data_IF_999985165319
#
_entry.id   IF_999985165319
#
_cell.length_a   1.000
_cell.length_b   1.000
_cell.length_c   1.000
_cell.angle_alpha   90.00
_cell.angle_beta   90.00
_cell.angle_gamma   90.00
#
_symmetry.space_group_name_H-M   'P 1'
#
loop_
_entity.id
_entity.type
_entity.pdbx_description
1 polymer ?
#
# COMPACT_ATOMS: atom_id res chain seq x y z
N UNK A 1 -16.17 16.88 1.28
CA UNK A 1 -16.54 16.69 2.86
C UNK A 1 -16.44 17.61 3.27
N UNK A 2 -16.49 17.81 4.58
CA UNK A 2 -16.15 18.57 5.16
C UNK A 2 -14.96 17.84 6.20
N UNK A 3 -13.90 18.52 6.72
CA UNK A 3 -13.05 17.90 7.68
C UNK A 3 -13.61 16.65 8.84
N UNK A 4 -12.57 15.47 9.06
CA UNK A 4 -13.14 14.52 9.81
C UNK A 4 -13.53 14.89 11.26
N UNK A 5 -12.88 16.07 11.73
CA UNK A 5 -13.61 16.67 12.90
C UNK A 5 -14.84 17.36 13.13
N UNK A 6 -15.35 17.69 12.08
CA UNK A 6 -16.43 18.45 12.22
C UNK A 6 -17.51 17.36 12.03
N UNK A 7 -17.31 16.04 11.31
CA UNK A 7 -18.53 15.08 11.59
C UNK A 7 -18.50 14.33 13.31
N UNK A 8 -17.84 14.83 13.99
CA UNK A 8 -17.81 14.05 15.46
C UNK A 8 -18.29 15.23 16.62
N UNK A 9 -18.31 14.90 18.03
CA UNK A 9 -18.74 15.69 18.78
C UNK A 9 -17.00 15.48 19.64
N UNK A 10 -16.01 14.75 19.04
CA UNK A 10 -14.57 14.75 19.28
C UNK A 10 -13.97 15.67 18.95
N UNK A 11 -13.53 16.94 19.34
CA UNK A 11 -12.53 18.40 18.95
C UNK A 11 -10.69 17.29 18.50
N UNK A 12 -10.56 15.88 19.37
CA UNK A 12 -9.11 15.44 19.06
C UNK A 12 -9.82 13.79 19.33
N UNK A 13 -8.97 13.04 18.80
CA UNK A 13 -8.89 11.39 19.29
C UNK A 13 -7.64 11.06 20.36
N UNK A 14 -7.81 10.49 21.46
CA UNK A 14 -7.10 10.44 22.23
C UNK A 14 -5.97 9.57 21.84
N UNK A 15 -6.36 8.31 20.87
CA UNK A 15 -5.67 7.19 20.83
C UNK A 15 -5.99 7.12 19.33
N UNK A 16 -4.99 6.45 18.34
CA UNK A 16 -5.25 6.30 16.95
C UNK A 16 -4.73 4.92 16.59
N UNK A 17 -5.32 3.84 16.26
CA UNK A 17 -4.99 2.73 15.47
C UNK A 17 -4.97 2.84 14.03
N UNK A 18 -3.50 2.17 12.76
CA UNK A 18 -3.78 3.10 11.62
C UNK A 18 -3.83 0.79 11.27
N UNK A 19 -4.68 0.05 10.50
CA UNK A 19 -4.55 -1.27 10.67
C UNK A 19 -4.81 -1.08 8.93
N UNK A 20 -3.33 -1.77 8.13
CA UNK A 20 -3.03 -1.61 7.22
C UNK A 20 -3.08 -3.04 6.71
N UNK A 21 -3.91 -3.69 5.64
CA UNK A 21 -3.98 -4.56 5.40
C UNK A 21 -2.78 -4.45 3.68
N UNK A 22 -2.07 -5.67 3.80
CA UNK A 22 -1.50 -5.81 2.53
C UNK A 22 -2.02 -6.19 1.57
N UNK A 23 -1.63 -5.27 0.35
CA UNK A 23 -1.91 -5.72 -1.38
C UNK A 23 -3.91 -5.52 -1.51
N UNK A 24 -4.57 -5.13 -0.14
CA UNK A 24 -6.11 -4.85 -0.34
C UNK A 24 -6.15 -3.78 -1.67
N UNK A 25 -6.93 -4.30 -2.74
CA UNK A 25 -7.38 -3.78 -3.78
C UNK A 25 -8.91 -3.03 -3.19
N UNK A 26 -9.47 -1.66 -3.50
CA UNK A 26 -10.75 -1.01 -3.24
C UNK A 26 -12.13 -1.63 -3.55
N UNK A 27 -11.88 -2.33 -4.95
CA UNK A 27 -13.25 -3.00 -5.36
C UNK A 27 -13.16 -4.75 -4.74
N UNK A 28 -12.66 -4.76 -3.69
CA UNK A 28 -12.39 -5.57 -2.61
C UNK A 28 -12.93 -5.88 -1.38
N UNK A 29 -12.72 -4.00 -1.29
CA UNK A 29 -13.24 -4.36 0.36
C UNK A 29 -14.50 -4.93 0.54
N UNK A 30 -14.61 -5.41 2.08
CA UNK A 30 -15.33 -6.15 2.66
C UNK A 30 -16.87 -5.41 3.11
N UNK A 31 -17.90 -5.20 2.58
CA UNK A 31 -18.83 -4.37 2.96
C UNK A 31 -18.92 -3.88 4.36
N UNK A 32 -18.82 -5.61 5.34
CA UNK A 32 -18.65 -5.42 7.10
C UNK A 32 -17.92 -3.86 7.36
N UNK A 33 -16.49 -3.67 6.63
CA UNK A 33 -15.56 -2.80 6.52
C UNK A 33 -15.87 -1.49 5.92
N UNK A 34 -16.80 -1.52 5.60
CA UNK A 34 -16.93 0.05 4.35
C UNK A 34 -18.02 0.99 5.67
N UNK A 35 -18.98 -0.63 6.01
CA UNK A 35 -20.13 -0.08 6.52
C UNK A 35 -19.84 0.60 7.93
N UNK A 36 -18.59 0.17 8.82
CA UNK A 36 -17.98 0.69 9.81
C UNK A 36 -17.82 1.98 10.31
N UNK A 37 -17.68 2.96 9.00
CA UNK A 37 -17.30 4.13 9.02
C UNK A 37 -17.53 5.11 7.80
N UNK A 38 -16.52 6.22 7.52
CA UNK A 38 -16.19 6.99 6.39
C UNK A 38 -15.61 6.27 5.46
N UNK A 39 -15.93 5.41 4.71
CA UNK A 39 -15.20 4.94 3.40
C UNK A 39 -14.77 6.38 2.28
N UNK A 40 -13.40 5.78 2.23
CA UNK A 40 -12.91 6.85 0.88
C UNK A 40 -11.81 6.08 0.01
N UNK A 41 -12.31 6.43 -1.24
CA UNK A 41 -11.23 6.03 -2.24
C UNK A 41 -9.93 6.15 -2.39
N UNK A 42 -8.95 5.48 -2.38
CA UNK A 42 -7.42 6.28 -2.23
C UNK A 42 -6.39 5.81 -2.95
N UNK A 43 -5.21 6.77 -3.41
CA UNK A 43 -4.40 6.27 -4.14
C UNK A 43 -2.62 5.89 -3.25
N UNK A 44 -2.70 4.91 -3.54
CA UNK A 44 -1.45 4.30 -3.04
C UNK A 44 -0.51 4.78 -3.39
N UNK A 45 0.39 5.51 -2.87
CA UNK A 45 1.68 6.55 -2.66
C UNK A 45 2.79 5.78 -3.86
N UNK A 46 2.53 4.20 -3.84
CA UNK A 46 3.22 3.46 -3.96
C UNK A 46 3.02 1.92 -4.74
N UNK A 47 3.28 1.16 -5.51
CA UNK A 47 2.67 0.01 -5.65
C UNK A 47 3.37 -1.23 -5.39
N UNK A 48 4.09 -1.13 -3.77
CA UNK A 48 5.07 -1.71 -3.39
C UNK A 48 5.13 -1.39 -1.96
N UNK A 49 4.72 -2.73 -1.55
CA UNK A 49 5.50 -2.12 0.34
C UNK A 49 6.62 -1.14 1.01
N UNK A 50 7.36 -1.76 0.93
CA UNK A 50 8.89 -0.99 0.63
C UNK A 50 8.76 0.07 0.52
N UNK A 51 8.05 0.83 -0.15
CA UNK A 51 7.72 1.92 -0.66
C UNK A 51 6.74 2.72 -0.02
N UNK A 52 5.71 2.33 -0.35
CA UNK A 52 4.28 2.52 0.28
C UNK A 52 4.02 3.13 1.69
N UNK A 53 4.52 1.98 2.69
CA UNK A 53 4.86 2.23 4.18
C UNK A 53 5.66 3.26 4.69
N UNK A 54 6.44 3.58 4.32
CA UNK A 54 7.08 5.01 4.90
C UNK A 54 6.62 6.05 4.01
N UNK A 55 6.03 5.80 3.04
CA UNK A 55 4.64 7.25 2.35
C UNK A 55 3.89 7.61 3.72
N UNK A 56 2.86 6.70 3.95
CA UNK A 56 1.90 6.28 4.93
C UNK A 56 2.24 7.19 6.68
N UNK A 57 3.65 6.44 6.38
CA UNK A 57 4.04 7.28 8.18
C UNK A 57 4.31 8.04 8.03
N UNK A 58 5.29 8.83 7.02
CA UNK A 58 5.99 10.22 7.04
C UNK A 58 5.11 11.11 6.27
N UNK A 59 4.21 11.26 5.65
CA UNK A 59 3.26 11.97 4.80
C UNK A 59 3.70 12.57 3.68
N UNK A 60 5.26 11.61 3.39
CA UNK A 60 5.62 12.26 2.07
C UNK A 60 5.63 11.05 0.97
N UNK A 61 5.30 11.52 -0.42
CA UNK A 61 6.29 10.53 -1.41
C UNK A 61 7.35 10.02 -1.51
N UNK A 62 7.41 9.00 -2.13
CA UNK A 62 8.64 7.89 -2.55
C UNK A 62 9.82 8.71 -2.97
N UNK A 63 9.60 10.17 -3.87
CA UNK A 63 10.66 10.85 -4.13
C UNK A 63 10.88 12.07 -3.37
N UNK A 64 10.38 12.04 -1.94
CA UNK A 64 10.56 12.66 -1.01
C UNK A 64 11.39 12.00 0.26
N UNK A 65 10.96 10.96 0.01
CA UNK A 65 11.80 10.28 1.71
C UNK A 65 12.37 9.15 0.88
N UNK A 66 12.48 9.11 0.03
CA UNK A 66 14.35 8.26 -0.92
C UNK A 66 13.83 6.76 -0.68
N UNK A 67 13.07 6.14 0.06
CA UNK A 67 13.04 4.72 0.12
C UNK A 67 12.31 4.12 -0.88
N UNK A 68 13.57 3.18 -1.65
CA UNK A 68 12.56 2.16 -3.03
C UNK A 68 12.78 0.91 -2.83
N UNK A 69 13.18 0.51 -1.70
CA UNK A 69 13.36 -1.01 -1.72
C UNK A 69 13.28 -1.10 -0.16
N UNK A 70 13.28 -2.77 0.38
CA UNK A 70 13.57 -3.04 1.59
C UNK A 70 14.79 -2.69 2.02
N UNK A 71 16.08 -2.57 1.41
CA UNK A 71 17.20 -2.24 1.91
C UNK A 71 17.62 -0.66 2.35
N UNK A 72 16.80 0.28 1.82
CA UNK A 72 16.66 1.51 2.35
C UNK A 72 16.35 1.77 3.41
N UNK A 73 16.62 2.86 4.07
CA UNK A 73 16.63 3.03 5.43
C UNK A 73 15.91 4.58 5.93
N UNK A 74 15.03 5.19 6.15
CA UNK A 74 14.79 6.78 6.68
C UNK A 74 15.83 7.35 7.58
N UNK A 75 16.25 8.70 6.65
CA UNK A 75 16.99 9.05 7.54
C UNK A 75 16.80 9.69 9.15
N UNK A 76 15.55 9.68 9.33
CA UNK A 76 14.77 10.18 10.54
C UNK A 76 13.66 9.05 11.08
N UNK A 77 13.19 9.26 11.80
CA UNK A 77 12.42 8.44 12.49
C UNK A 77 10.90 9.09 11.99
N UNK A 78 9.99 8.86 11.54
CA UNK A 78 8.86 9.13 11.24
C UNK A 78 8.23 9.94 12.61
N UNK A 79 7.55 11.71 12.36
CA UNK A 79 7.01 11.92 13.61
C UNK A 79 6.03 11.13 14.43
N UNK A 80 5.16 10.58 13.82
CA UNK A 80 3.73 9.98 14.19
C UNK A 80 4.49 8.75 15.44
N UNK A 81 6.06 8.35 15.50
CA UNK A 81 6.74 6.98 16.29
C UNK A 81 7.65 7.74 17.62
N UNK A 82 7.21 9.02 17.69
CA UNK A 82 8.78 10.16 18.53
C UNK A 82 7.95 9.95 19.63
N UNK A 83 6.59 9.36 19.93
CA UNK A 83 6.08 9.50 21.27
C UNK A 83 5.52 8.33 21.73
N UNK A 84 5.47 8.61 23.22
CA UNK A 84 5.33 7.29 24.21
C UNK A 84 4.41 6.82 23.72
N UNK A 85 4.24 5.27 23.48
CA UNK A 85 3.16 4.27 23.41
C UNK A 85 3.21 4.38 21.98
N UNK A 86 3.83 4.35 20.70
CA UNK A 86 3.69 4.44 19.84
C UNK A 86 4.63 3.49 19.27
N UNK A 87 4.54 2.57 17.83
CA UNK A 87 5.16 1.44 17.48
C UNK A 87 4.07 1.03 16.34
N UNK A 88 5.22 -0.33 15.70
CA UNK A 88 3.99 -1.11 14.70
C UNK A 88 3.83 -2.48 15.31
N UNK A 89 2.55 -2.61 15.11
CA UNK A 89 2.43 -4.33 15.35
C UNK A 89 2.54 -4.98 14.09
N UNK A 90 3.23 -5.77 14.34
CA UNK A 90 3.83 -6.88 13.03
C UNK A 90 3.41 -8.17 12.90
N UNK A 91 2.85 -8.55 13.84
CA UNK A 91 2.50 -10.03 14.53
C UNK A 91 2.24 -10.79 13.31
N UNK A 92 1.38 -10.76 12.45
CA UNK A 92 0.85 -11.42 11.70
C UNK A 92 1.70 -11.32 9.97
N UNK A 93 2.96 -10.52 10.00
CA UNK A 93 3.41 -10.10 8.99
C UNK A 93 4.74 -10.50 9.20
N UNK A 94 5.88 -10.75 8.25
CA UNK A 94 6.94 -11.78 8.20
C UNK A 94 7.26 -12.14 9.56
N UNK A 95 6.00 -13.36 9.92
CA UNK A 95 5.81 -14.15 11.40
C UNK A 95 7.44 -15.14 11.21
N UNK A 96 8.54 -15.25 10.22
CA UNK A 96 9.53 -16.46 10.23
C UNK A 96 10.45 -15.10 10.97
N UNK A 97 10.44 -14.58 11.32
CA UNK A 97 11.58 -13.45 12.02
C UNK A 97 11.19 -12.89 13.31
N UNK A 98 11.58 -13.28 14.45
CA UNK A 98 11.72 -13.74 15.71
C UNK A 98 12.09 -12.01 16.15
N UNK A 99 12.66 -11.23 15.76
CA UNK A 99 13.07 -10.17 16.20
C UNK A 99 12.57 -8.98 15.20
N UNK A 100 11.90 -8.15 15.92
CA UNK A 100 10.84 -7.24 15.81
C UNK A 100 11.61 -5.86 14.53
N UNK A 101 12.96 -5.56 14.88
CA UNK A 101 13.96 -4.54 14.91
C UNK A 101 14.09 -4.82 13.52
N UNK A 102 14.25 -6.80 13.19
CA UNK A 102 14.85 -7.03 11.56
C UNK A 102 13.57 -6.87 10.70
N UNK A 103 12.09 -6.74 11.17
CA UNK A 103 11.68 -7.07 10.31
C UNK A 103 11.23 -5.49 9.33
N UNK A 104 10.63 -5.83 8.10
CA UNK A 104 11.46 -4.67 6.81
C UNK A 104 10.66 -3.28 7.30
N UNK A 105 9.26 -3.29 7.56
CA UNK A 105 8.51 -1.95 8.16
C UNK A 105 9.31 -1.21 9.10
N UNK A 106 10.07 -1.78 10.30
CA UNK A 106 10.78 -1.48 11.53
C UNK A 106 11.92 -0.79 11.28
N UNK A 107 13.00 -1.58 10.53
CA UNK A 107 14.11 -1.44 9.67
C UNK A 107 14.11 -0.02 9.10
N UNK A 108 13.28 -0.18 7.75
CA UNK A 108 12.87 1.00 6.96
C UNK A 108 12.98 2.33 7.95
N UNK A 109 12.09 2.37 9.13
CA UNK A 109 11.24 3.17 9.74
C UNK A 109 12.16 3.14 11.09
N UNK A 110 13.40 3.42 11.28
CA UNK A 110 14.23 2.90 12.14
C UNK A 110 13.35 2.80 13.76
N UNK A 111 12.49 1.70 13.53
CA UNK A 111 11.82 1.19 14.81
C UNK A 111 12.39 -0.03 15.73
N UNK A 112 13.07 -0.37 16.95
CA UNK A 112 13.77 -0.90 17.27
C UNK A 112 12.72 -1.88 17.82
N UNK A 113 11.35 -1.20 18.17
CA UNK A 113 10.40 -2.26 19.10
C UNK A 113 9.46 -2.63 18.40
N UNK A 114 8.42 -3.64 18.90
CA UNK A 114 7.07 -3.62 18.54
C UNK A 114 6.07 -3.02 19.68
N UNK A 115 4.66 -2.56 19.40
CA UNK A 115 4.27 -2.27 20.16
C UNK A 115 2.86 -2.66 19.65
N UNK A 116 1.91 -2.97 20.36
CA UNK A 116 0.48 -3.58 20.41
C UNK A 116 -0.56 -3.20 21.16
N UNK A 117 -1.98 -3.23 21.00
CA UNK A 117 -3.06 -2.90 21.01
C UNK A 117 -3.01 -3.41 22.71
N UNK A 118 -2.79 -4.32 22.97
CA UNK A 118 -2.86 -5.28 24.33
C UNK A 118 -2.03 -4.04 25.01
N UNK A 119 -0.80 -3.63 24.95
CA UNK A 119 -0.13 -3.42 25.88
C UNK A 119 0.28 -1.66 25.51
N UNK A 120 -0.22 -1.50 24.87
CA UNK A 120 -0.43 0.31 24.84
C UNK A 120 -0.78 1.32 25.87
N UNK A 121 -0.32 1.45 26.79
CA UNK A 121 -1.29 2.46 27.32
C UNK A 121 -1.78 3.98 26.77
N UNK A 122 -2.75 4.42 27.26
CA UNK A 122 -3.58 5.74 26.77
C UNK A 122 -2.60 7.12 27.03
N UNK A 123 -2.57 7.94 26.32
CA UNK A 123 -2.80 7.95 24.73
C UNK A 123 -1.63 7.00 24.16
N UNK A 124 -2.41 6.83 22.94
CA UNK A 124 -1.35 5.71 21.99
C UNK A 124 -1.68 5.98 20.79
N UNK A 125 -0.41 5.70 19.74
CA UNK A 125 -0.83 5.40 17.99
C UNK A 125 -0.07 3.83 18.00
N UNK A 126 -0.73 3.16 17.43
CA UNK A 126 -0.27 2.04 17.37
C UNK A 126 -0.86 1.76 15.65
N UNK A 127 0.04 1.25 14.98
CA UNK A 127 0.51 1.18 13.25
C UNK A 127 0.44 -0.65 13.22
N UNK A 128 -1.28 -1.09 12.57
CA UNK A 128 -1.17 -2.61 12.73
C UNK A 128 -0.72 -2.75 11.22
N UNK A 129 0.29 -3.86 10.92
CA UNK A 129 0.46 -4.36 9.36
C UNK A 129 -0.07 -5.21 9.22
N UNK A 130 -1.08 -6.03 8.83
CA UNK A 130 -1.89 -6.95 7.94
C UNK A 130 -0.98 -7.44 7.40
N UNK A 131 -1.16 -9.16 7.31
CA UNK A 131 -0.80 -9.27 5.63
C UNK A 131 -1.99 -9.23 4.91
N UNK A 132 -2.81 -8.93 4.96
CA UNK A 132 -4.05 -8.64 4.01
C UNK A 132 -4.19 -9.60 2.99
N UNK A 133 -4.66 -9.15 2.10
CA UNK A 133 -4.74 -10.22 0.76
C UNK A 133 -3.25 -10.89 -0.39
N UNK A 134 -2.45 -10.42 0.33
CA UNK A 134 -1.35 -10.32 -0.53
C UNK A 134 -0.70 -12.07 -0.87
N UNK A 135 -0.64 -12.19 -1.84
CA UNK A 135 -0.01 -13.29 -2.40
C UNK A 135 0.95 -14.50 -1.64
N UNK A 136 0.56 -15.47 -1.29
CA UNK A 136 -0.09 -16.58 -1.66
C UNK A 136 -1.90 -16.39 -1.05
N UNK A 137 -3.10 -16.27 -1.58
CA UNK A 137 -4.27 -16.41 -0.66
C UNK A 137 -4.73 -17.09 0.35
N UNK A 138 -4.31 -18.28 -0.29
CA UNK A 138 -4.76 -19.30 0.32
C UNK A 138 -4.27 -19.80 1.54
N UNK A 139 -3.19 -18.78 2.40
CA UNK A 139 -2.75 -19.01 3.35
C UNK A 139 -2.75 -20.18 4.37
N UNK A 140 -4.06 -20.48 4.71
CA UNK A 140 -4.20 -21.83 6.02
C UNK A 140 -4.03 -23.07 5.05
N UNK A 141 -4.01 -23.08 3.80
CA UNK A 141 -3.82 -24.27 2.95
C UNK A 141 -2.24 -24.64 2.22
N UNK A 142 -1.31 -24.57 3.43
CA UNK A 142 -0.11 -24.39 3.05
C UNK A 142 0.21 -25.86 1.98
N UNK A 143 -0.39 -25.61 0.80
CA UNK A 143 -0.13 -26.48 -0.18
C UNK A 143 1.27 -26.19 -1.05
N UNK A 144 1.66 -24.84 -1.04
CA UNK A 144 2.91 -24.37 -1.88
C UNK A 144 4.04 -23.78 -1.14
N UNK A 145 5.19 -24.01 -1.31
CA UNK A 145 6.33 -23.56 -0.91
C UNK A 145 6.85 -22.27 -0.96
N UNK A 146 6.40 -21.75 -2.05
CA UNK A 146 6.56 -20.51 -3.68
C UNK A 146 5.37 -19.84 -3.63
N UNK A 147 5.73 -18.29 -3.90
CA UNK A 147 4.76 -17.77 -5.29
C UNK A 147 4.43 -17.94 -6.68
N UNK A 148 6.03 -18.81 -6.69
CA UNK A 148 6.25 -19.26 -8.09
C UNK A 148 4.96 -20.73 -8.14
N UNK A 149 5.37 -21.19 -7.24
CA UNK A 149 4.36 -22.45 -7.85
C UNK A 149 2.90 -22.39 -7.12
N UNK A 150 2.62 -20.72 -6.39
CA UNK A 150 1.28 -20.94 -6.14
C UNK A 150 0.94 -20.18 -7.67
N UNK A 151 1.44 -19.45 -8.35
CA UNK A 151 0.76 -18.74 -9.64
C UNK A 151 1.06 -20.03 -11.10
N UNK A 152 2.00 -21.01 -11.08
CA UNK A 152 2.14 -22.09 -11.80
C UNK A 152 0.61 -22.63 -11.74
N UNK A 153 0.23 -23.14 -10.13
CA UNK A 153 -1.05 -23.73 -10.11
C UNK A 153 -2.39 -23.26 -10.61
N UNK A 154 -2.74 -21.94 -10.19
CA UNK A 154 -3.24 -20.96 -11.04
C UNK A 154 -3.22 -20.01 -12.04
N UNK A 155 -2.24 -20.58 -13.10
CA UNK A 155 -2.21 -20.54 -14.35
C UNK A 155 -3.54 -20.49 -15.42
N UNK A 156 -3.93 -19.81 -15.96
CA UNK A 156 -5.30 -19.64 -16.55
C UNK A 156 -6.27 -19.83 -15.86
N UNK A 157 -6.46 -20.00 -14.43
CA UNK A 157 -7.56 -20.22 -13.80
C UNK A 157 -7.98 -18.93 -12.78
N UNK A 158 -7.79 -17.89 -13.56
CA UNK A 158 -8.04 -16.80 -13.52
C UNK A 158 -9.52 -16.23 -12.40
N UNK A 159 -10.71 -17.11 -12.11
CA UNK A 159 -11.35 -16.85 -11.59
C UNK A 159 -11.82 -17.44 -10.44
N UNK A 160 -10.91 -18.82 -10.33
CA UNK A 160 -10.51 -19.52 -8.52
C UNK A 160 -9.47 -18.89 -7.84
N UNK A 161 -8.61 -17.80 -8.66
CA UNK A 161 -7.37 -17.42 -8.16
C UNK A 161 -8.40 -15.78 -7.53
N UNK A 162 -9.28 -15.30 -8.26
CA UNK A 162 -9.60 -14.45 -7.31
C UNK A 162 -11.01 -14.44 -6.36
N UNK A 163 -11.10 -16.07 -6.57
CA UNK A 163 -12.47 -16.54 -5.33
C UNK A 163 -11.18 -16.60 -3.97
N UNK A 164 -10.06 -16.69 -3.95
CA UNK A 164 -9.33 -17.17 -3.01
C UNK A 164 -8.46 -15.61 -2.42
N UNK A 165 -8.40 -14.47 -3.44
CA UNK A 165 -8.18 -13.21 -3.30
C UNK A 165 -9.42 -12.66 -2.43
N UNK A 166 -10.75 -13.44 -2.79
CA UNK A 166 -11.81 -12.85 -1.97
C UNK A 166 -11.77 -13.08 -0.59
N UNK A 167 -11.72 -14.42 -0.57
CA UNK A 167 -11.78 -14.82 0.58
C UNK A 167 -10.21 -14.16 1.59
N UNK A 168 -9.75 -14.22 1.26
CA UNK A 168 -8.12 -13.54 2.10
C UNK A 168 -8.76 -11.92 2.41
N UNK A 169 -9.07 -11.54 1.60
CA UNK A 169 -9.87 -9.69 1.78
C UNK A 169 -10.96 -10.10 2.98
N UNK A 170 -11.56 -11.07 3.10
CA UNK A 170 -13.17 -11.46 4.16
C UNK A 170 -11.86 -11.78 5.40
N UNK A 171 -11.14 -13.12 5.34
CA UNK A 171 -10.36 -12.88 6.69
C UNK A 171 -9.68 -11.87 7.20
N UNK A 172 -8.95 -10.60 6.18
CA UNK A 172 -8.76 -9.56 6.74
C UNK A 172 -9.49 -8.67 7.49
N UNK A 173 -10.86 -8.38 6.97
CA UNK A 173 -11.83 -7.97 7.75
C UNK A 173 -12.25 -8.52 9.21
N UNK A 174 -12.37 -10.03 8.96
CA UNK A 174 -12.14 -10.38 10.52
C UNK A 174 -10.70 -10.29 11.20
N UNK A 175 -9.88 -10.01 11.24
CA UNK A 175 -8.38 -9.16 11.67
C UNK A 175 -8.94 -8.29 12.06
N UNK A 176 -9.58 -7.11 11.22
CA UNK A 176 -9.50 -5.72 11.38
C UNK A 176 -10.43 -5.19 13.26
N UNK A 177 -11.98 -7.14 12.74
CA UNK A 177 -12.90 -6.73 13.93
C UNK A 177 -11.79 -7.02 15.19
N UNK A 178 -11.46 -8.29 15.22
CA UNK A 178 -10.22 -7.73 16.07
C UNK A 178 -10.19 -7.21 16.78
N UNK A 179 -9.54 -6.25 16.02
CA UNK A 179 -8.73 -4.83 16.93
C UNK A 179 -9.93 -3.96 17.05
N UNK A 180 -10.49 -3.82 16.54
CA UNK A 180 -12.23 -3.17 16.79
C UNK A 180 -12.69 -3.68 18.19
N UNK A 181 -13.13 -4.92 18.38
CA UNK A 181 -13.40 -5.86 19.89
C UNK A 181 -12.60 -5.17 21.06
N UNK A 182 -11.18 -5.54 20.43
CA UNK A 182 -10.16 -5.81 21.56
C UNK A 182 -10.03 -3.94 22.17
N UNK A 183 -10.55 -2.74 20.98
CA UNK A 183 -10.51 -1.38 21.29
C UNK A 183 -11.53 -1.24 22.58
N UNK A 184 -12.97 -2.03 21.68
CA UNK A 184 -14.11 -1.92 22.67
C UNK A 184 -14.21 -2.26 24.06
N UNK A 185 -13.61 -3.71 24.22
CA UNK A 185 -13.26 -4.64 25.39
C UNK A 185 -12.21 -3.70 26.33
N UNK A 186 -11.30 -2.55 25.87
CA UNK A 186 -10.49 -1.94 26.89
C UNK A 186 -11.31 -0.68 27.04
N UNK A 187 -12.53 -0.01 26.21
CA UNK A 187 -13.48 1.13 26.57
C UNK A 187 -12.70 2.39 25.88
N UNK A 188 -11.87 2.17 25.09
CA UNK A 188 -11.29 3.34 24.22
C UNK A 188 -11.46 3.04 22.96
N UNK A 189 -12.73 2.63 22.88
CA UNK A 189 -13.14 2.86 20.80
C UNK A 189 -13.66 4.50 20.85
N UNK A 190 -14.38 4.52 21.53
CA UNK A 190 -14.76 5.82 21.63
C UNK A 190 -13.76 7.59 21.44
N UNK A 191 -12.79 7.07 22.00
CA UNK A 191 -12.09 8.15 22.34
C UNK A 191 -10.86 7.67 20.85
N UNK A 192 -10.91 6.44 20.02
CA UNK A 192 -9.53 6.20 19.22
C UNK A 192 -10.32 6.31 18.07
N UNK A 193 -9.16 7.22 17.13
CA UNK A 193 -9.64 7.04 15.71
C UNK A 193 -8.65 5.98 15.01
N UNK A 194 -10.30 5.11 14.49
CA UNK A 194 -9.14 4.21 13.60
C UNK A 194 -9.44 4.07 12.17
N UNK A 195 -8.35 3.92 11.54
CA UNK A 195 -8.05 4.09 10.16
C UNK A 195 -7.48 2.73 9.52
N UNK A 196 -8.70 2.09 8.50
CA UNK A 196 -8.18 0.92 8.08
C UNK A 196 -7.90 1.20 6.87
N UNK A 197 -6.76 0.32 6.08
CA UNK A 197 -6.47 1.18 4.74
C UNK A 197 -5.99 -0.12 4.10
N UNK A 198 -5.04 0.42 3.04
CA UNK A 198 -4.48 -1.08 2.27
C UNK A 198 -2.86 0.07 1.57
N UNK A 199 -1.45 -0.80 1.82
CA UNK A 199 -0.56 -0.06 1.39
C UNK A 199 -0.61 -0.28 -0.26
N UNK A 200 -0.80 -1.05 -0.93
CA UNK A 200 -1.33 -0.99 -2.69
C UNK A 200 -2.36 -2.14 -2.48
N UNK A 201 -2.69 -2.18 -3.92
CA UNK A 201 -3.46 -3.17 -4.53
C UNK A 201 -2.74 -4.44 -5.48
N UNK A 202 -3.32 -5.26 -6.42
CA UNK A 202 -2.79 -6.26 -6.63
C UNK A 202 -3.43 -6.87 -8.07
N UNK A 203 -2.76 -7.26 -8.96
CA UNK A 203 -2.77 -7.61 -10.43
C UNK A 203 -3.45 -9.26 -9.88
N UNK A 204 -4.75 -9.29 -10.55
CA UNK A 204 -5.20 -11.04 -10.52
C UNK A 204 -5.88 -11.20 -12.23
N UNK A 205 -5.31 -11.19 -12.50
CA UNK A 205 -4.65 -11.73 -14.49
C UNK A 205 -5.38 -10.90 -15.43
N UNK A 206 -5.40 -9.44 -15.30
CA UNK A 206 -6.00 -8.75 -16.12
C UNK A 206 -5.85 -8.72 -17.69
N UNK A 207 -6.43 -9.03 -18.26
CA UNK A 207 -6.55 -9.76 -19.99
C UNK A 207 -5.72 -8.48 -20.42
N UNK A 208 -6.77 -7.08 -20.53
CA UNK A 208 -5.76 -5.90 -20.96
C UNK A 208 -4.39 -5.77 -20.65
N UNK A 209 -3.96 -6.05 -20.31
CA UNK A 209 -2.60 -5.97 -19.60
C UNK A 209 -1.71 -7.14 -19.74
N UNK A 210 -2.27 -8.06 -20.38
CA UNK A 210 -1.80 -9.34 -20.40
C UNK A 210 -1.86 -10.13 -19.91
N UNK A 211 -2.35 -10.82 -18.83
CA UNK A 211 -2.87 -11.33 -17.69
C UNK A 211 -2.33 -11.24 -16.45
N UNK A 212 -1.37 -10.28 -16.33
CA UNK A 212 0.01 -10.24 -15.20
C UNK A 212 -1.10 -10.08 -13.69
N UNK A 213 -0.23 -10.82 -12.71
CA UNK A 213 -0.46 -11.22 -11.53
C UNK A 213 0.31 -10.63 -10.35
N UNK A 214 0.38 -10.16 -9.21
CA UNK A 214 1.06 -9.59 -7.93
C UNK A 214 0.93 -8.19 -8.36
N UNK A 215 2.04 -7.35 -7.75
CA UNK A 215 2.11 -6.26 -7.74
C UNK A 215 3.38 -5.76 -8.24
N UNK A 216 3.76 -4.58 -7.66
CA UNK A 216 5.05 -3.50 -8.28
C UNK A 216 4.74 -3.09 -9.82
N UNK A 217 4.73 -4.07 -10.45
CA UNK A 217 4.48 -3.19 -12.19
C UNK A 217 3.40 -3.98 -12.74
N UNK A 218 3.15 -3.26 -13.98
CA UNK A 218 2.96 -1.37 -14.01
C UNK A 218 2.40 -0.88 -13.20
N UNK A 219 2.22 0.43 -13.28
CA UNK A 219 2.07 1.24 -12.51
C UNK A 219 -0.20 1.19 -12.78
N UNK A 220 -1.28 1.06 -12.06
CA UNK A 220 -2.34 1.33 -13.26
C UNK A 220 -3.40 0.56 -11.68
N UNK A 221 -4.64 1.21 -12.36
CA UNK A 221 -5.98 1.57 -11.28
C UNK A 221 -5.63 0.30 -10.07
N UNK A 222 -5.40 -0.82 -10.38
CA UNK A 222 -5.93 -2.15 -9.55
C UNK A 222 -4.74 -2.60 -8.95
N UNK A 223 -3.31 -1.77 -8.63
CA UNK A 223 -2.71 -1.39 -7.88
C UNK A 223 -2.45 -0.15 -7.08
N UNK A 224 -2.93 0.94 -7.63
CA UNK A 224 -3.03 2.05 -6.82
C UNK A 224 -4.20 2.10 -5.84
N UNK A 225 -5.45 1.90 -6.66
CA UNK A 225 -6.88 2.56 -5.67
C UNK A 225 -7.21 1.47 -4.93
N UNK A 226 -6.66 2.14 -3.52
CA UNK A 226 -7.18 1.01 -2.84
C UNK A 226 -8.14 1.85 -1.32
N UNK A 227 -8.79 1.06 -0.49
CA UNK A 227 -9.99 1.46 0.65
C UNK A 227 -8.54 2.31 1.49
N UNK A 228 -9.62 3.16 1.78
CA UNK A 228 -9.52 3.68 3.23
C UNK A 228 -11.00 3.98 4.04
N UNK A 229 -11.01 3.86 5.29
CA UNK A 229 -11.95 3.70 6.32
C UNK A 229 -11.60 4.14 7.42
N UNK A 230 -12.60 5.40 7.58
CA UNK A 230 -12.22 6.21 8.70
C UNK A 230 -13.28 5.81 10.04
N UNK A 231 -12.92 5.45 11.17
CA UNK A 231 -14.10 4.85 11.82
C UNK A 231 -13.07 5.25 13.37
N UNK A 232 -14.53 4.70 14.72
CA UNK A 232 -13.99 5.20 16.46
C UNK A 232 -14.66 6.78 15.90
N UNK A 233 -14.25 7.17 17.05
CA UNK A 233 -14.38 8.95 17.71
C UNK A 233 -15.40 9.48 17.50
N UNK A 234 -16.39 8.60 17.26
CA UNK A 234 -17.97 8.77 17.19
C UNK A 234 -18.03 9.12 15.81
N UNK A 235 -17.46 8.89 14.97
CA UNK A 235 -17.56 9.35 13.49
C UNK A 235 -18.95 8.18 12.73
N UNK A 236 -19.60 9.06 11.78
CA UNK A 236 -20.85 8.71 11.32
C UNK A 236 -20.13 7.23 10.58
N UNK A 237 -21.08 6.00 10.81
CA UNK A 237 -20.80 4.76 10.11
C UNK A 237 -21.77 4.83 8.43
N UNK A 238 -21.18 3.70 7.59
CA UNK A 238 -21.67 3.56 6.45
C UNK A 238 -21.77 5.04 5.62
N UNK A 239 -20.79 5.76 6.22
CA UNK A 239 -20.58 7.24 5.03
C UNK A 239 -19.67 7.23 3.91
N UNK A 240 -19.76 7.95 2.83
CA UNK A 240 -18.57 8.09 1.90
C UNK A 240 -18.15 9.73 1.60
N UNK A 241 -16.45 9.45 2.00
CA UNK A 241 -15.87 10.93 1.42
C UNK A 241 -15.57 10.87 0.37
N UNK A 242 -16.26 11.80 -0.42
CA UNK A 242 -16.42 12.35 -1.84
C UNK A 242 -15.11 12.99 -2.41
N UNK A 243 -14.24 12.79 -1.97
CA UNK A 243 -12.87 13.58 -2.37
C UNK A 243 -12.28 12.65 -2.28
N UNK A 244 -11.03 12.21 -3.94
CA UNK A 244 -10.14 11.26 -3.81
C UNK A 244 -9.04 11.49 -2.25
N UNK A 245 -8.28 10.93 -1.57
CA UNK A 245 -7.13 11.01 -0.85
C UNK A 245 -6.03 9.98 -1.23
N UNK A 246 -4.58 10.18 -0.37
CA UNK A 246 -3.52 10.11 -0.59
C UNK A 246 -3.41 9.39 0.25
N UNK A 247 -2.55 8.34 0.62
CA UNK A 247 -2.07 7.18 1.33
C UNK A 247 -0.96 8.02 2.40
N UNK A 248 -0.22 9.21 1.49
CA UNK A 248 0.61 10.40 2.37
C UNK A 248 -0.19 11.38 3.58
N UNK A 249 -1.79 11.13 3.28
CA UNK A 249 -2.71 12.06 4.27
C UNK A 249 -2.62 11.56 5.56
N UNK A 250 -2.24 9.98 5.30
CA UNK A 250 -2.33 9.07 7.03
C UNK A 250 -1.92 9.58 7.94
N UNK A 251 -0.47 9.75 8.16
CA UNK A 251 0.57 10.64 9.33
C UNK A 251 -0.15 11.93 9.34
N UNK A 252 0.27 12.71 8.63
CA UNK A 252 -0.47 13.97 9.38
C UNK A 252 -2.52 14.13 9.71
N UNK A 253 -3.17 13.29 9.54
CA UNK A 253 -4.17 13.21 9.73
C UNK A 253 -4.46 12.34 11.06
N UNK A 254 -3.53 11.10 11.46
CA UNK A 254 -3.19 10.78 12.25
C UNK A 254 -2.59 11.79 13.73
N UNK A 255 -1.53 12.81 13.55
CA UNK A 255 -1.00 13.69 14.20
C UNK A 255 -2.12 14.69 14.67
N UNK A 256 -2.60 14.97 13.59
CA UNK A 256 -4.13 15.93 13.49
C UNK A 256 -4.87 15.81 14.69
N UNK A 257 -5.82 14.62 14.08
CA UNK A 257 -6.19 13.99 15.41
C UNK A 257 -6.35 13.92 16.99
N UNK A 258 -4.83 13.54 17.14
CA UNK A 258 -4.06 13.86 18.39
C UNK A 258 -3.68 14.82 18.92
N UNK A 259 -3.88 16.10 18.00
CA UNK A 259 -3.70 17.69 17.92
C UNK A 259 -1.63 17.75 18.41
N UNK A 260 -1.06 16.37 17.83
CA UNK A 260 0.42 16.50 17.51
C UNK A 260 1.31 17.80 16.53
N UNK A 261 2.06 18.17 16.53
CA UNK A 261 2.93 18.43 15.74
C UNK A 261 2.81 17.83 14.55
N UNK A 262 2.07 18.47 12.98
CA UNK A 262 2.69 17.99 11.54
C UNK A 262 3.77 18.70 11.33
N UNK A 263 4.72 17.48 10.59
CA UNK A 263 6.32 18.28 10.24
C UNK A 263 6.17 19.29 9.00
N UNK A 264 6.48 20.30 8.49
CA UNK A 264 6.85 20.68 7.55
C UNK A 264 7.47 19.94 6.47
N UNK A 265 7.20 20.18 4.95
CA UNK A 265 7.54 19.41 3.98
C UNK A 265 7.10 18.11 3.99
N UNK A 266 5.63 18.08 4.54
CA UNK A 266 5.05 17.07 4.15
C UNK A 266 3.99 16.97 2.86
N UNK A 267 3.54 15.63 2.22
CA UNK A 267 2.63 16.47 0.96
C UNK A 267 1.46 15.62 0.90
N UNK A 268 0.96 15.07 1.75
CA UNK A 268 -0.53 14.51 2.58
C UNK A 268 -0.91 16.12 3.00
N UNK A 269 -2.73 15.72 3.39
CA UNK A 269 -3.42 16.91 3.99
C UNK A 269 -3.77 16.19 5.40
N UNK A 270 -3.94 16.81 6.24
CA UNK A 270 -4.65 16.37 7.72
C UNK A 270 -5.96 16.18 6.99
N UNK A 271 -6.50 15.24 6.76
CA UNK A 271 -7.87 15.19 7.10
C UNK A 271 -8.96 15.28 7.95
N UNK A 272 -8.32 15.34 9.33
CA UNK A 272 -9.09 16.10 10.23
C UNK A 272 -9.19 17.10 10.61
N UNK A 273 -8.31 17.86 10.43
CA UNK A 273 -8.80 19.44 10.54
C UNK A 273 -8.87 20.08 9.31
N UNK A 274 -8.38 19.09 7.77
CA UNK A 274 -8.22 20.00 6.82
C UNK A 274 -9.26 19.46 6.00
N UNK A 275 -10.11 20.01 4.83
CA UNK A 275 -10.55 19.46 3.80
C UNK A 275 -10.13 19.01 2.47
N UNK A 276 -9.66 18.07 2.38
CA UNK A 276 -9.70 17.51 0.69
C UNK A 276 -9.87 18.21 -0.47
N UNK A 277 -9.56 18.77 -1.37
CA UNK A 277 -9.91 19.23 -2.32
C UNK A 277 -10.39 18.43 -3.36
N UNK A 278 -12.23 18.43 -4.07
CA UNK A 278 -12.44 17.62 -5.19
C UNK A 278 -11.25 17.11 -6.11
N UNK A 279 -10.76 18.28 -6.45
CA UNK A 279 -9.86 18.36 -7.85
C UNK A 279 -8.41 18.23 -7.20
N UNK A 280 -8.27 17.27 -6.04
CA UNK A 280 -6.80 17.03 -6.05
C UNK A 280 -6.40 16.30 -6.98
N UNK A 281 -5.50 16.29 -7.63
CA UNK A 281 -4.01 15.30 -7.85
C UNK A 281 -3.36 14.37 -7.17
N UNK A 282 -3.40 13.20 -6.91
CA UNK A 282 -2.73 12.71 -5.93
C UNK A 282 -1.37 11.30 -7.17
N UNK A 283 -0.65 11.70 -6.31
CA UNK A 283 0.62 11.05 -7.04
C UNK A 283 1.26 9.06 -6.74
N UNK A 284 1.46 8.35 -7.26
CA UNK A 284 1.71 7.76 -6.94
C UNK A 284 3.05 7.16 -7.78
N UNK A 285 4.41 6.51 -7.26
CA UNK A 285 5.37 6.42 -7.81
C UNK A 285 5.97 5.25 -7.65
N UNK A 286 6.40 4.18 -8.89
CA UNK A 286 7.12 2.90 -8.16
C UNK A 286 8.33 2.81 -9.70
N UNK A 287 9.62 1.99 -8.86
CA UNK A 287 10.85 2.17 -8.82
C UNK A 287 11.19 1.05 -9.05
N UNK A 288 12.18 0.24 -9.31
CA UNK A 288 12.88 -1.71 -9.12
C UNK A 288 13.83 -1.18 -9.94
N UNK A 289 14.83 -2.05 -9.28
CA UNK A 289 15.96 -2.54 -9.96
C UNK A 289 16.43 -4.38 -9.93
N UNK A 290 16.36 -4.26 -11.45
CA UNK A 290 16.27 -6.28 -12.00
C UNK A 290 17.98 -6.18 -12.47
N UNK A 291 19.24 -6.24 -11.53
CA UNK A 291 20.33 -6.31 -11.86
C UNK A 291 20.93 -5.06 -12.49
N UNK A 292 20.89 -5.27 -14.33
CA UNK A 292 21.47 -4.34 -14.87
C UNK A 292 20.35 -3.09 -15.53
N UNK A 293 19.14 -3.61 -15.56
CA UNK A 293 17.84 -2.94 -16.09
C UNK A 293 16.85 -2.49 -14.70
N UNK A 294 16.62 -1.36 -15.21
CA UNK A 294 15.87 -1.07 -14.20
C UNK A 294 14.29 -0.17 -14.63
N UNK A 295 13.23 -0.51 -13.99
CA UNK A 295 11.96 0.61 -14.48
C UNK A 295 11.41 1.32 -13.63
N UNK A 296 11.13 2.21 -13.72
CA UNK A 296 10.42 3.53 -12.93
C UNK A 296 9.13 4.03 -14.08
N UNK A 297 8.08 4.25 -12.96
CA UNK A 297 6.88 5.06 -13.50
C UNK A 297 6.69 5.84 -12.39
N UNK A 298 5.98 7.36 -12.88
CA UNK A 298 5.38 8.32 -12.10
C UNK A 298 4.26 8.51 -12.89
N UNK A 299 3.12 8.44 -11.74
CA UNK A 299 1.56 8.75 -12.03
C UNK A 299 0.48 9.33 -11.57
N UNK A 300 -0.16 10.21 -11.85
CA UNK A 300 -1.05 11.06 -11.08
C UNK A 300 -2.56 10.95 -11.10
N UNK A 301 -3.35 10.61 -10.18
CA UNK A 301 -4.80 10.25 -10.25
C UNK A 301 -5.46 11.38 -10.09
N UNK A 302 -6.64 11.45 -10.11
CA UNK A 302 -8.20 12.32 -10.02
C UNK A 302 -9.10 10.97 -9.90
N UNK A 303 -10.19 12.11 -9.29
CA UNK A 303 -11.16 11.60 -9.63
C UNK A 303 -12.02 10.85 -10.40
N UNK A 304 -11.40 11.07 -11.74
CA UNK A 304 -11.78 10.59 -13.39
C UNK A 304 -11.11 9.79 -14.04
N UNK A 305 -9.63 9.55 -13.30
CA UNK A 305 -8.45 8.27 -13.76
C UNK A 305 -7.61 8.93 -13.46
N UNK A 306 -6.75 8.39 -14.12
CA UNK A 306 -5.20 9.11 -13.83
C UNK A 306 -4.24 8.58 -15.05
N UNK A 307 -3.40 9.27 -15.09
CA UNK A 307 -1.59 9.16 -16.30
C UNK A 307 -0.80 8.53 -15.84
N UNK A 308 0.20 7.63 -16.17
CA UNK A 308 1.16 6.58 -16.11
C UNK A 308 2.23 7.32 -16.90
N UNK A 309 3.10 8.03 -16.48
CA UNK A 309 4.46 8.41 -17.47
C UNK A 309 5.96 7.51 -16.83
N UNK A 310 5.84 6.43 -17.98
CA UNK A 310 7.12 5.78 -17.86
C UNK A 310 8.33 6.40 -17.95
N UNK A 311 9.46 5.74 -17.00
CA UNK A 311 10.85 6.30 -17.58
C UNK A 311 11.69 5.40 -18.00
N UNK A 312 12.82 6.02 -18.80
CA UNK A 312 13.67 5.48 -19.43
C UNK A 312 13.27 4.92 -21.10
N UNK A 313 13.85 4.48 -22.07
CA UNK A 313 13.52 3.96 -22.92
C UNK A 313 12.42 2.79 -23.18
N UNK A 314 11.85 2.43 -24.19
CA UNK A 314 10.86 1.52 -24.38
C UNK A 314 12.08 0.23 -24.61
N UNK A 315 12.93 -0.06 -25.33
CA UNK A 315 13.80 -1.12 -25.20
C UNK A 315 14.07 -1.34 -23.75
N UNK A 316 14.37 -0.63 -22.98
CA UNK A 316 15.10 -1.02 -21.30
C UNK A 316 13.78 -1.37 -20.63
N UNK A 317 12.46 -0.43 -20.83
CA UNK A 317 11.34 -1.27 -20.03
C UNK A 317 11.18 -2.21 -20.83
N UNK A 318 10.60 -2.66 -21.82
CA UNK A 318 10.77 -4.73 -22.01
C UNK A 318 11.58 -5.38 -21.77
N UNK A 319 13.10 -4.69 -21.32
CA UNK A 319 14.42 -5.47 -21.09
C UNK A 319 13.74 -6.22 -20.08
N UNK A 320 12.99 -4.95 -19.02
CA UNK A 320 12.95 -5.40 -17.96
C UNK A 320 11.92 -6.41 -17.32
N UNK A 321 10.55 -5.87 -17.74
CA UNK A 321 9.46 -6.39 -18.08
C UNK A 321 9.33 -7.81 -18.70
N UNK A 322 10.08 -8.49 -19.23
CA UNK A 322 10.75 -9.33 -19.89
C UNK A 322 11.23 -10.66 -19.51
N UNK A 323 12.64 -10.02 -18.81
CA UNK A 323 13.18 -10.42 -17.83
C UNK A 323 12.26 -10.83 -16.35
N UNK A 324 11.84 -10.13 -15.81
CA UNK A 324 11.30 -9.90 -14.40
C UNK A 324 9.51 -10.94 -14.44
N UNK A 325 8.65 -10.74 -15.75
CA UNK A 325 7.88 -11.17 -15.49
C UNK A 325 7.38 -12.21 -16.80
N UNK A 326 8.38 -12.51 -17.29
CA UNK A 326 7.97 -13.88 -18.75
C UNK A 326 9.43 -14.80 -18.17
N UNK A 327 10.42 -14.54 -17.68
CA UNK A 327 11.73 -15.72 -17.90
C UNK A 327 11.66 -16.12 -16.09
N UNK A 328 12.26 -14.71 -15.83
CA UNK A 328 12.49 -15.36 -13.94
C UNK A 328 11.90 -15.28 -13.01
N UNK A 329 10.55 -13.95 -13.37
CA UNK A 329 9.47 -13.57 -12.31
C UNK A 329 8.73 -14.99 -11.70
N UNK A 330 8.13 -14.97 -10.59
CA UNK A 330 7.29 -15.68 -10.02
C UNK A 330 5.61 -15.77 -11.11
N UNK A 331 5.51 -14.48 -11.87
CA UNK A 331 4.32 -14.51 -12.73
C UNK A 331 4.83 -15.07 -13.93
N UNK A 332 6.36 -15.59 -13.90
CA UNK A 332 6.73 -16.04 -15.63
C UNK A 332 6.39 -17.25 -16.47
N UNK A 333 5.99 -18.05 -15.76
CA UNK A 333 4.81 -19.25 -15.99
C UNK A 333 3.29 -19.03 -15.72
N UNK A 334 2.79 -17.84 -15.26
CA UNK A 334 1.63 -17.90 -15.31
C UNK A 334 1.32 -16.62 -16.72
N UNK A 335 2.40 -16.26 -16.91
CA UNK A 335 2.35 -15.13 -18.22
C UNK A 335 2.52 -15.21 -19.75
N UNK A 336 2.93 -17.36 -20.09
CA UNK A 336 2.92 -17.77 -20.72
C UNK A 336 1.66 -18.60 -21.56
N UNK A 337 1.06 -17.16 -21.15
CA UNK A 337 -0.17 -17.72 -22.11
C UNK A 337 0.14 -17.81 -23.75
N UNK A 338 -0.06 -18.49 -23.85
CA UNK A 338 -0.08 -18.84 -26.10
C UNK A 338 -0.60 -17.71 -26.67
N UNK A 339 -1.45 -16.98 -26.00
CA UNK A 339 -2.40 -15.78 -26.69
C UNK A 339 -1.43 -14.88 -27.47
N UNK A 340 -1.33 -14.98 -28.68
CA UNK A 340 -0.40 -14.02 -29.30
C UNK A 340 -1.01 -12.92 -28.76
N UNK A 341 -2.33 -11.96 -28.20
CA UNK A 341 -2.82 -11.10 -28.05
C UNK A 341 -2.53 -10.44 -26.86
N UNK A 342 -2.12 -11.46 -25.74
CA UNK A 342 -1.77 -11.57 -24.29
C UNK A 342 -0.42 -11.02 -24.69
N UNK A 343 0.28 -11.05 -25.24
CA UNK A 343 1.77 -10.41 -25.45
C UNK A 343 1.71 -9.58 -26.18
N UNK A 344 0.77 -9.17 -27.32
CA UNK A 344 0.83 -7.60 -27.76
C UNK A 344 0.34 -6.75 -26.89
N UNK A 345 -0.56 -7.32 -25.82
CA UNK A 345 -1.03 -6.18 -24.82
C UNK A 345 -0.05 -5.88 -23.39
N UNK A 346 0.68 -7.23 -23.18
CA UNK A 346 1.65 -6.99 -22.34
C UNK A 346 2.96 -6.14 -23.13
N UNK A 347 3.26 -6.06 -24.22
CA UNK A 347 4.14 -5.16 -25.05
C UNK A 347 3.94 -3.75 -24.89
N UNK A 348 2.62 -3.64 -25.41
CA UNK A 348 1.88 -2.71 -25.36
C UNK A 348 1.68 -1.91 -23.92
N UNK A 349 1.60 -2.06 -23.18
CA UNK A 349 1.63 -1.77 -21.40
C UNK A 349 3.36 -1.49 -21.20
N UNK A 350 4.42 -1.93 -21.20
CA UNK A 350 5.72 -1.44 -20.81
C UNK A 350 6.14 -0.84 -22.08
N UNK A 351 6.05 -0.57 -23.76
CA UNK A 351 6.45 -0.21 -25.25
C UNK A 351 6.31 1.57 -24.85
N UNK A 352 5.02 1.31 -24.50
CA UNK A 352 4.38 3.25 -24.75
C UNK A 352 4.75 3.76 -23.11
N UNK A 353 5.22 5.47 -23.84
CA UNK A 353 5.63 6.07 -22.85
C UNK A 353 4.77 6.51 -21.80
N UNK A 354 3.23 6.47 -22.35
CA UNK A 354 2.14 6.69 -21.46
C UNK A 354 1.37 5.92 -21.32
N UNK A 355 0.38 5.89 -20.30
CA UNK A 355 -0.51 5.28 -20.35
C UNK A 355 -1.65 6.22 -19.91
N UNK A 356 -2.73 5.94 -20.09
CA UNK A 356 -3.93 6.74 -19.96
C UNK A 356 -5.12 5.83 -19.85
N UNK A 357 -5.42 5.79 -17.91
CA UNK A 357 -6.86 5.25 -17.16
C UNK A 357 -8.07 6.20 -17.47
N UNK A 358 -9.19 5.57 -17.32
CA UNK A 358 -10.29 6.71 -17.49
C UNK A 358 -10.28 8.20 -18.28
N UNK A 359 -10.95 8.96 -17.82
CA UNK A 359 -11.11 10.38 -18.40
C UNK A 359 -10.63 11.15 -17.45
N UNK A 360 -8.99 11.20 -17.38
CA UNK A 360 -8.31 12.77 -15.82
C UNK A 360 -8.31 13.36 -16.84
N UNK A 361 -8.19 14.43 -16.18
CA UNK A 361 -7.81 16.06 -16.74
C UNK A 361 -6.15 16.07 -17.09
N UNK A 362 -5.91 15.58 -18.10
CA UNK A 362 -4.67 14.94 -18.53
C UNK A 362 -3.72 16.09 -18.76
N UNK A 363 -4.21 17.37 -18.28
CA UNK A 363 -2.98 18.26 -18.82
C UNK A 363 -2.89 19.07 -17.40
N UNK A 364 -3.65 18.95 -16.70
CA UNK A 364 -3.19 18.99 -14.95
C UNK A 364 -2.57 18.30 -14.14
N UNK A 365 -2.86 16.46 -14.78
CA UNK A 365 -2.35 14.88 -14.25
C UNK A 365 -0.83 15.32 -14.85
N UNK A 366 -0.30 15.64 -15.98
CA UNK A 366 0.94 15.40 -16.63
C UNK A 366 2.07 16.55 -16.36
N UNK A 367 1.17 17.66 -15.34
CA UNK A 367 2.17 18.71 -14.57
C UNK A 367 2.35 18.24 -13.40
N UNK A 368 1.79 16.90 -12.93
CA UNK A 368 2.09 16.58 -11.59
C UNK A 368 2.68 15.48 -11.61
N UNK A 369 3.00 14.74 -12.44
CA UNK A 369 3.95 13.68 -12.66
C UNK A 369 5.48 14.09 -12.76
N UNK A 370 6.42 12.71 -11.97
CA UNK A 370 7.89 13.48 -12.09
C UNK A 370 8.72 13.07 -13.46
N UNK A 371 9.39 13.75 -13.59
CA UNK A 371 10.21 13.95 -16.06
C UNK A 371 11.21 12.84 -14.66
N UNK A 372 12.07 12.13 -13.78
CA UNK A 372 12.79 11.43 -13.11
C UNK A 372 12.94 11.20 -11.96
N UNK A 373 13.50 10.06 -11.00
CA UNK A 373 13.61 10.14 -9.94
C UNK A 373 14.93 10.84 -9.26
N UNK A 374 15.59 11.31 -8.40
CA UNK A 374 16.90 11.21 -7.96
C UNK A 374 16.86 9.93 -6.87
N UNK A 375 17.96 9.07 -7.19
CA UNK A 375 18.57 8.03 -6.67
C UNK A 375 19.55 8.49 -5.44
N UNK A 376 19.49 8.56 -4.11
CA UNK A 376 20.64 8.37 -3.12
C UNK A 376 20.57 7.18 -2.76
N UNK A 377 21.02 6.12 -3.05
CA UNK A 377 21.23 4.61 -2.58
C UNK A 377 21.70 4.93 -1.22
N UNK A 378 21.34 5.14 -0.07
CA UNK A 378 22.03 4.68 1.01
C UNK A 378 21.91 3.03 1.34
N UNK A 379 22.60 2.99 0.68
CA UNK A 379 22.54 1.37 0.91
C UNK A 379 23.15 1.53 2.72
N UNK A 380 22.65 0.44 3.31
CA UNK A 380 23.52 0.02 4.63
C UNK A 380 23.95 -1.63 4.44
N UNK A 381 25.18 -1.53 5.42
CA UNK A 381 25.92 -2.93 5.58
C UNK A 381 24.98 -3.81 6.67
N UNK A 382 23.97 -3.89 6.29
CA UNK A 382 22.81 -4.96 7.54
C UNK A 382 22.75 -5.78 6.58
N UNK A 383 22.69 -6.97 7.71
CA UNK A 383 22.71 -8.68 6.92
C UNK A 383 21.22 -8.80 6.67
N UNK A 384 21.06 -8.95 4.80
CA UNK A 384 20.29 -8.97 3.94
C UNK A 384 19.36 -10.31 4.90
N UNK A 385 17.97 -9.83 4.93
CA UNK A 385 16.91 -10.58 4.62
C UNK A 385 17.48 -11.98 4.23
N UNK A 386 17.92 -13.33 4.34
CA UNK A 386 18.35 -14.44 3.61
C UNK A 386 17.23 -14.08 2.48
N UNK A 387 18.04 -14.86 1.02
CA UNK A 387 17.52 -14.83 0.08
C UNK A 387 16.27 -15.74 -0.12
N UNK A 388 16.36 -16.78 1.16
CA UNK A 388 15.67 -17.98 1.38
C UNK A 388 14.12 -17.19 2.45
N UNK A 389 14.69 -16.10 3.27
CA UNK A 389 13.29 -15.38 3.91
C UNK A 389 12.51 -14.89 3.06
N UNK A 390 12.85 -13.81 2.45
CA UNK A 390 12.63 -13.15 1.01
C UNK A 390 11.59 -14.01 0.52
N UNK A 391 12.29 -15.01 0.07
CA UNK A 391 11.47 -15.94 -0.99
C UNK A 391 10.43 -16.86 -0.25
N UNK A 392 10.40 -17.09 1.13
CA UNK A 392 9.19 -17.29 1.44
C UNK A 392 8.51 -16.39 2.30
N UNK A 393 8.62 -15.44 2.19
CA UNK A 393 7.60 -14.24 2.04
C UNK A 393 6.91 -13.77 0.72
N UNK A 394 7.28 -13.81 -0.55
CA UNK A 394 7.01 -14.01 -1.95
C UNK A 394 7.40 -12.43 -1.89
N UNK A 395 8.36 -12.24 -1.34
CA UNK A 395 8.87 -10.68 -2.10
C UNK A 395 10.44 -10.45 -3.37
N UNK A 396 11.22 -11.60 -3.24
CA UNK A 396 12.02 -12.02 -3.78
C UNK A 396 12.18 -13.57 -4.57
N UNK A 397 12.84 -13.57 -6.06
CA UNK A 397 12.58 -14.87 -6.30
C UNK A 397 14.37 -15.73 -6.27
#
# INVERSE_FOLDING_TARGET
MPNLSSLTEHDTATNVVVFIADSLRFDYLPSSVSDCGITARTIAPSTYTATSIPSMMTGRYPANHRVWSFNDVLSDQPELFKYQNTGMDLRDIWIHIDDPAQKAPNRILGLENQETIEEAETPFTVVVHDRGAHSPYDYFNIEFETSLEYFKHYAGQDQALREEYAKAAASTADRFFEVVELLKDRGVFDDTLVIFTSDHGELLGERDRGGLYAHGSPVCPELVEVPTVFAGCGLPEGETYTSLISGTDIAPTALGAQNRMIPKGIDGVDLWNDESSPDRIIRSDFWANAGRVQYGASSAWNKDGGIVQHHGTAPERLLFATHRKLYKGTQAAANRRKDPRAILRFLSTYGKDELIYGSPDVSRARSAVLSSFEQETRQTDVEELSKDQLRALGYIE
#
